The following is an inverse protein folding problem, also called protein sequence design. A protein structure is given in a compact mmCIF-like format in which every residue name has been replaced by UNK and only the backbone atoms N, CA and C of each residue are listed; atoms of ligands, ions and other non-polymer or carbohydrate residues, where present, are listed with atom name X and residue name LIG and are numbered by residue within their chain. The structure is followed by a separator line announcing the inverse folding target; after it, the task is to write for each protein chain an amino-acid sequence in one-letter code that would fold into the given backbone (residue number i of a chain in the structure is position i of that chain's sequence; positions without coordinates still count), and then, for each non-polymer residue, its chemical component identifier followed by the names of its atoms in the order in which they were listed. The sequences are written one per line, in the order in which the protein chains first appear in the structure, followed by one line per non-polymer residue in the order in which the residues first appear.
data_IF_540865627699
#
_entry.id   IF_540865627699
#
_cell.length_a   1.000
_cell.length_b   1.000
_cell.length_c   1.000
_cell.angle_alpha   90.00
_cell.angle_beta   90.00
_cell.angle_gamma   90.00
#
_symmetry.space_group_name_H-M   'P 1'
#
loop_
_entity.id
_entity.type
_entity.pdbx_description
1 polymer ?
#
# COMPACT_ATOMS: atom_id res chain seq x y z
N UNK A 1 19.81 -13.04 -24.78
CA UNK A 1 19.42 -12.35 -23.79
C UNK A 1 18.94 -10.72 -23.89
N UNK A 2 17.12 -10.95 -24.24
CA UNK A 2 16.68 -9.57 -24.37
C UNK A 2 16.70 -8.78 -23.34
N UNK A 3 17.53 -7.76 -23.06
CA UNK A 3 17.43 -6.79 -22.72
C UNK A 3 15.99 -5.98 -22.33
N UNK A 4 15.31 -5.65 -21.69
CA UNK A 4 13.96 -4.84 -21.17
C UNK A 4 14.67 -3.21 -20.83
N UNK A 5 14.75 -2.62 -21.75
CA UNK A 5 14.99 -1.27 -20.52
C UNK A 5 14.07 -0.72 -19.57
N UNK A 6 12.89 -1.34 -19.58
CA UNK A 6 11.74 -0.88 -18.53
C UNK A 6 12.19 -1.41 -17.20
N UNK A 7 13.12 -1.27 -16.87
CA UNK A 7 13.77 -1.70 -15.32
C UNK A 7 13.78 -0.85 -14.10
N UNK A 8 13.35 -1.20 -13.15
CA UNK A 8 12.45 -0.62 -11.65
C UNK A 8 13.22 0.80 -11.51
N UNK A 9 14.55 1.01 -11.88
CA UNK A 9 15.30 2.08 -11.66
C UNK A 9 14.79 3.39 -12.52
N UNK A 10 13.79 3.06 -13.79
CA UNK A 10 13.56 4.00 -14.55
C UNK A 10 12.31 4.68 -14.14
N UNK A 11 11.37 3.52 -13.66
CA UNK A 11 10.01 4.00 -13.49
C UNK A 11 9.69 4.22 -11.80
N UNK A 12 10.66 4.10 -11.18
CA UNK A 12 10.72 4.32 -9.74
C UNK A 12 11.36 4.88 -9.37
N UNK A 13 12.99 4.61 -9.54
CA UNK A 13 14.22 5.27 -9.18
C UNK A 13 15.17 4.44 -8.03
N UNK A 14 16.49 5.13 -7.95
CA UNK A 14 17.07 4.01 -7.36
C UNK A 14 17.13 2.58 -6.18
N UNK A 15 15.82 3.54 -5.40
CA UNK A 15 15.66 2.62 -4.17
C UNK A 15 14.14 3.00 -3.74
N UNK A 16 13.16 1.81 -3.30
CA UNK A 16 12.01 1.83 -2.84
C UNK A 16 11.75 3.94 -2.22
N UNK A 17 12.81 4.14 -1.73
CA UNK A 17 12.73 5.12 -0.59
C UNK A 17 13.11 6.47 -1.47
N UNK A 18 13.68 6.56 -2.80
CA UNK A 18 13.97 7.60 -3.69
C UNK A 18 13.25 7.81 -5.25
N UNK A 19 11.92 7.84 -4.69
CA UNK A 19 10.64 7.97 -5.77
C UNK A 19 11.87 9.47 -6.81
N UNK A 20 12.59 8.93 -7.98
CA UNK A 20 12.76 9.58 -9.20
C UNK A 20 12.45 9.36 -10.45
N UNK A 21 10.95 8.74 -10.72
CA UNK A 21 10.77 8.51 -11.79
C UNK A 21 9.64 9.21 -12.22
N UNK A 22 8.83 8.99 -13.49
CA UNK A 22 7.55 9.70 -13.72
C UNK A 22 6.71 9.29 -12.64
N UNK A 23 6.71 8.42 -11.75
CA UNK A 23 5.42 8.82 -10.79
C UNK A 23 5.40 9.75 -9.13
N UNK A 24 6.36 10.28 -9.84
CA UNK A 24 7.10 11.34 -8.29
C UNK A 24 6.02 12.03 -7.80
N UNK A 25 5.05 12.33 -8.52
CA UNK A 25 4.27 13.91 -8.11
C UNK A 25 2.60 12.95 -8.51
N UNK A 26 2.55 11.66 -8.84
CA UNK A 26 1.53 11.04 -8.68
C UNK A 26 0.54 11.00 -7.50
N UNK A 27 -0.46 11.48 -7.34
CA UNK A 27 -1.67 11.23 -6.48
C UNK A 27 -2.99 11.07 -6.66
N UNK A 28 -3.53 9.86 -5.95
CA UNK A 28 -4.72 9.16 -6.17
C UNK A 28 -6.03 10.46 -5.08
N UNK A 29 -5.56 10.85 -4.41
CA UNK A 29 -6.19 11.69 -3.24
C UNK A 29 -7.40 12.58 -3.73
N UNK A 30 -7.44 13.24 -4.73
CA UNK A 30 -8.36 13.95 -5.56
C UNK A 30 -9.58 12.65 -5.99
N UNK A 31 -9.31 11.71 -5.92
CA UNK A 31 -9.95 10.56 -6.43
C UNK A 31 -10.53 9.25 -5.61
N UNK A 32 -10.56 9.34 -4.15
CA UNK A 32 -10.58 8.36 -3.29
C UNK A 32 -12.18 8.40 -3.02
N UNK A 33 -12.61 9.14 -3.02
CA UNK A 33 -13.98 9.64 -2.77
C UNK A 33 -14.58 9.07 -3.89
N UNK A 34 -14.18 8.62 -5.10
CA UNK A 34 -14.95 7.20 -5.94
C UNK A 34 -15.18 6.26 -5.66
N UNK A 35 -14.48 5.63 -4.74
CA UNK A 35 -14.61 4.50 -3.92
C UNK A 35 -15.75 4.05 -3.38
N UNK A 36 -16.53 3.41 -3.93
CA UNK A 36 -18.11 3.42 -3.52
C UNK A 36 -18.09 1.72 -2.70
N UNK A 37 -17.24 0.82 -3.04
CA UNK A 37 -17.02 -0.16 -2.38
C UNK A 37 -16.62 -0.55 -0.78
N UNK A 38 -16.62 -1.75 0.03
CA UNK A 38 -16.52 -1.53 0.75
C UNK A 38 -14.80 -1.46 0.48
N UNK A 39 -13.91 -1.42 1.53
CA UNK A 39 -12.48 -0.83 1.59
C UNK A 39 -11.79 -1.58 2.53
N UNK A 40 -10.50 -2.48 2.58
CA UNK A 40 -9.73 -2.83 3.23
C UNK A 40 -8.56 -2.43 3.07
N UNK A 41 -7.86 -1.41 3.75
CA UNK A 41 -6.36 -1.48 3.85
C UNK A 41 -5.68 -1.45 5.15
N UNK A 42 -4.58 -2.25 5.09
CA UNK A 42 -3.75 -2.33 6.28
C UNK A 42 -1.80 -2.39 6.29
N UNK A 43 -1.93 -1.44 7.21
CA UNK A 43 -0.43 -1.47 7.09
C UNK A 43 0.44 -1.72 8.15
N UNK A 44 1.25 -1.38 8.46
CA UNK A 44 2.24 -2.22 9.41
C UNK A 44 3.21 -1.21 10.72
N UNK A 45 3.51 -1.64 11.89
CA UNK A 45 3.99 -0.97 12.88
C UNK A 45 5.57 -0.43 12.49
N UNK A 46 6.35 -1.11 11.34
CA UNK A 46 7.73 -0.76 11.00
C UNK A 46 7.96 -0.14 9.67
N UNK A 47 6.50 -0.04 8.70
CA UNK A 47 6.85 -0.02 7.20
C UNK A 47 7.38 1.15 7.13
N UNK A 48 8.12 0.98 5.76
CA UNK A 48 8.20 2.14 5.70
C UNK A 48 7.21 3.05 5.13
N UNK A 49 6.08 2.64 4.80
CA UNK A 49 4.54 3.51 4.45
C UNK A 49 4.01 3.72 6.41
N UNK A 50 4.35 4.99 7.01
CA UNK A 50 4.15 4.90 7.82
C UNK A 50 2.35 5.27 7.82
N UNK A 51 1.69 5.23 8.87
CA UNK A 51 0.30 5.55 9.00
C UNK A 51 -0.17 7.26 8.05
N UNK A 52 0.58 8.11 8.66
CA UNK A 52 0.15 9.50 7.48
C UNK A 52 -0.04 8.91 5.86
N UNK A 53 0.49 8.40 5.55
CA UNK A 53 0.33 7.88 4.30
C UNK A 53 -1.29 7.29 3.69
N UNK A 54 -1.86 6.55 4.77
CA UNK A 54 -2.78 6.05 4.80
C UNK A 54 -4.05 6.66 5.09
N UNK A 55 -3.82 7.72 5.79
CA UNK A 55 -4.85 8.80 6.40
C UNK A 55 -5.80 9.37 5.28
N UNK A 56 -5.15 9.84 4.12
CA UNK A 56 -6.08 9.74 2.87
C UNK A 56 -6.97 9.30 2.38
N UNK A 57 -6.41 7.65 2.86
CA UNK A 57 -7.45 6.96 2.14
C UNK A 57 -8.65 6.51 3.50
N UNK A 58 -8.24 6.31 4.59
CA UNK A 58 -9.30 6.55 5.70
C UNK A 58 -9.98 7.71 5.55
N UNK A 59 -10.19 8.95 5.46
CA UNK A 59 -10.67 10.17 5.16
C UNK A 59 -11.42 9.95 4.03
N UNK A 60 -10.88 9.87 3.07
CA UNK A 60 -11.80 10.15 1.79
C UNK A 60 -12.64 9.01 1.16
N UNK A 61 -12.22 7.44 1.40
CA UNK A 61 -13.03 6.39 1.17
C UNK A 61 -14.13 6.06 2.26
N UNK A 62 -15.81 6.30 2.03
CA UNK A 62 -16.68 6.28 2.68
C UNK A 62 -17.13 4.49 3.39
N UNK A 63 -16.44 3.96 2.91
CA UNK A 63 -16.83 2.61 3.80
C UNK A 63 -15.51 1.65 3.32
N UNK A 64 -14.47 2.44 4.50
CA UNK A 64 -12.78 2.07 4.80
C UNK A 64 -12.69 1.27 6.21
N UNK A 65 -12.17 -0.26 6.61
CA UNK A 65 -11.46 -0.55 7.32
C UNK A 65 -9.84 -0.49 7.20
N UNK A 66 -9.33 0.28 8.36
CA UNK A 66 -7.71 0.25 8.27
C UNK A 66 -7.37 -0.42 9.50
N UNK A 67 -6.34 -1.74 9.66
CA UNK A 67 -5.76 -2.59 10.60
C UNK A 67 -4.34 -2.13 10.81
N UNK A 68 -3.67 -1.93 11.54
CA UNK A 68 -2.37 -1.90 11.68
C UNK A 68 -1.85 -3.16 12.34
N UNK A 69 -0.95 -4.31 11.46
CA UNK A 69 -0.38 -4.93 11.67
C UNK A 69 0.88 -4.87 12.93
N UNK A 70 1.03 -5.49 13.93
CA UNK A 70 2.12 -5.05 15.12
C UNK A 70 3.25 -6.17 14.13
N UNK A 71 4.30 -5.56 14.68
CA UNK A 71 5.72 -6.40 14.64
C UNK A 71 5.97 -6.81 13.28
N UNK A 72 5.74 -6.10 12.39
CA UNK A 72 5.86 -6.39 10.98
C UNK A 72 6.66 -5.29 10.28
N UNK A 73 6.61 -5.16 8.94
CA UNK A 73 7.42 -4.51 8.12
C UNK A 73 6.91 -4.58 7.30
N UNK A 74 7.42 -3.88 5.77
CA UNK A 74 6.38 -4.04 4.57
C UNK A 74 6.18 -5.31 4.27
N UNK A 75 6.88 -6.20 3.92
CA UNK A 75 6.97 -7.59 3.30
C UNK A 75 5.65 -8.65 4.27
N UNK A 76 4.82 -8.24 4.82
CA UNK A 76 4.42 -8.42 6.07
C UNK A 76 3.36 -9.77 5.80
N UNK A 77 3.48 -10.22 4.42
CA UNK A 77 2.46 -11.61 3.97
C UNK A 77 3.88 -13.04 3.71
N UNK A 78 4.86 -12.54 3.83
CA UNK A 78 6.01 -13.21 4.31
C UNK A 78 6.66 -13.04 6.15
N UNK A 79 6.50 -11.82 6.64
CA UNK A 79 6.71 -12.02 8.22
C UNK A 79 5.18 -12.74 8.84
N UNK A 80 4.26 -12.48 8.39
CA UNK A 80 2.78 -12.86 9.32
C UNK A 80 1.70 -13.07 8.20
N UNK A 81 1.88 -14.43 7.40
CA UNK A 81 1.37 -14.51 6.05
C UNK A 81 -0.43 -15.37 7.13
N UNK A 82 -0.23 -15.55 8.27
CA UNK A 82 -1.59 -16.37 8.64
C UNK A 82 -2.58 -15.08 8.90
N UNK A 83 -2.10 -14.50 9.70
CA UNK A 83 -2.34 -12.83 10.02
C UNK A 83 -2.90 -12.22 9.12
N UNK A 84 -2.20 -11.68 7.95
CA UNK A 84 -2.31 -11.62 6.60
C UNK A 84 -3.84 -11.93 5.90
N UNK A 85 -3.78 -13.35 5.92
CA UNK A 85 -4.26 -14.35 5.24
C UNK A 85 -5.67 -14.26 5.59
N UNK A 86 -5.64 -14.21 7.21
CA UNK A 86 -7.15 -14.42 7.87
C UNK A 86 -7.67 -13.18 7.41
N UNK A 87 -7.04 -12.23 7.83
CA UNK A 87 -7.17 -10.33 8.20
C UNK A 87 -8.45 -10.38 6.31
N UNK A 88 -7.59 -11.14 5.58
CA UNK A 88 -8.19 -10.90 4.04
C UNK A 88 -9.52 -11.73 4.35
N UNK A 89 -9.16 -12.88 4.31
CA UNK A 89 -10.41 -13.46 4.71
C UNK A 89 -11.71 -13.33 5.20
N UNK A 90 -11.67 -13.04 6.68
CA UNK A 90 -12.80 -11.83 7.00
C UNK A 90 -13.00 -11.03 6.60
N UNK A 91 -12.29 -10.28 5.89
CA UNK A 91 -13.40 -9.11 5.11
C UNK A 91 -13.97 -9.37 3.38
N UNK A 92 -13.35 -10.43 2.50
CA UNK A 92 -13.88 -11.05 1.95
C UNK A 92 -15.21 -12.03 2.21
N UNK A 93 -15.44 -12.55 3.02
CA UNK A 93 -16.70 -13.65 3.74
C UNK A 93 -17.37 -12.79 3.98
#
# INVERSE_FOLDING_TARGET
MRRYPDTYPHRHGPTPFVNSGPPANWTVIPRLHKINVPTLIFNREHDAQHDIAQVPMFELIPRLRWVTIAGASHSCGFEDRERVLGLVADFVG
#
